data_IF_766253919794
#
_entry.id   IF_766253919794
#
_cell.length_a   1.000
_cell.length_b   1.000
_cell.length_c   1.000
_cell.angle_alpha   90.00
_cell.angle_beta   90.00
_cell.angle_gamma   90.00
#
_symmetry.space_group_name_H-M   'P 1'
#
loop_
_entity.id
_entity.type
_entity.pdbx_description
1 polymer ?
#
# COMPACT_ATOMS: atom_id res chain seq x y z
N UNK A 1 -13.28 40.21 8.13
CA UNK A 1 -14.51 41.65 8.75
C UNK A 1 -16.04 40.25 9.44
N UNK A 2 -16.02 40.70 10.37
CA UNK A 2 -17.32 40.15 11.47
C UNK A 2 -18.69 40.50 10.56
N UNK A 3 -19.60 40.26 10.47
CA UNK A 3 -21.01 40.46 10.09
C UNK A 3 -21.24 41.57 10.96
N UNK A 4 -21.11 41.06 12.29
CA UNK A 4 -21.95 41.67 13.31
C UNK A 4 -20.80 43.58 13.03
N UNK A 5 -20.16 43.43 12.66
CA UNK A 5 -19.56 45.00 12.56
C UNK A 5 -20.40 45.96 11.27
N UNK A 6 -20.83 45.47 10.86
CA UNK A 6 -21.82 45.75 9.57
C UNK A 6 -23.09 46.02 9.53
N UNK A 7 -23.78 45.63 10.80
CA UNK A 7 -25.26 45.49 11.28
C UNK A 7 -25.22 46.92 11.95
N UNK A 8 -26.29 48.01 11.63
CA UNK A 8 -26.83 48.63 12.30
C UNK A 8 -27.55 48.84 13.32
N UNK A 9 -27.63 48.58 14.59
CA UNK A 9 -28.18 48.99 15.68
C UNK A 9 -29.32 49.17 15.84
N UNK A 10 -29.09 50.94 15.50
CA UNK A 10 -30.05 51.76 15.68
C UNK A 10 -31.43 51.29 14.69
N UNK A 11 -30.80 51.05 13.48
CA UNK A 11 -31.97 51.05 12.26
C UNK A 11 -32.48 49.79 11.77
N UNK A 12 -31.62 48.41 12.65
CA UNK A 12 -32.09 47.33 12.52
C UNK A 12 -31.89 47.33 10.42
N UNK A 13 -30.41 47.46 10.24
CA UNK A 13 -30.43 47.68 8.99
C UNK A 13 -28.79 47.24 8.77
N UNK A 14 -28.28 46.20 7.75
CA UNK A 14 -27.15 46.19 7.31
C UNK A 14 -26.32 47.48 6.33
N UNK A 15 -24.91 47.88 7.05
CA UNK A 15 -24.64 48.76 6.30
C UNK A 15 -24.31 48.24 5.12
N UNK A 16 -24.40 49.06 4.04
CA UNK A 16 -24.08 49.09 2.77
C UNK A 16 -25.04 47.92 1.77
N UNK A 17 -25.94 47.67 2.64
CA UNK A 17 -27.29 46.90 2.35
C UNK A 17 -26.95 45.50 1.44
N UNK A 18 -27.67 45.21 0.48
CA UNK A 18 -27.92 43.76 0.06
C UNK A 18 -26.31 43.85 -0.58
N UNK A 19 -25.50 44.35 -1.16
CA UNK A 19 -23.81 44.45 -1.11
C UNK A 19 -23.23 43.76 -0.30
N UNK A 20 -23.33 44.52 0.57
CA UNK A 20 -22.13 44.15 1.68
C UNK A 20 -22.89 42.63 2.31
N UNK A 21 -23.97 42.29 2.12
CA UNK A 21 -24.56 40.81 2.51
C UNK A 21 -24.10 40.30 1.69
N UNK A 22 -23.67 40.08 0.03
CA UNK A 22 -23.24 39.22 -0.92
C UNK A 22 -22.15 39.34 -0.75
N UNK A 23 -21.28 40.22 -0.58
CA UNK A 23 -19.59 40.25 -0.32
C UNK A 23 -19.26 39.27 0.58
N UNK A 24 -20.28 39.10 1.64
CA UNK A 24 -19.75 38.66 3.43
C UNK A 24 -20.71 37.06 2.76
N UNK A 25 -21.30 36.63 2.42
CA UNK A 25 -21.87 35.59 1.98
C UNK A 25 -20.94 34.23 1.41
N UNK A 26 -20.30 35.22 -0.50
CA UNK A 26 -19.10 35.00 -0.71
C UNK A 26 -17.90 34.36 -0.24
N UNK A 27 -17.47 35.32 0.35
CA UNK A 27 -16.26 35.11 1.68
C UNK A 27 -16.32 33.87 2.28
N UNK A 28 -17.57 33.67 3.08
CA UNK A 28 -17.80 32.49 3.42
C UNK A 28 -18.20 31.44 2.78
N UNK A 29 -18.29 31.21 1.49
CA UNK A 29 -18.60 30.31 0.80
C UNK A 29 -17.12 30.14 0.43
N UNK A 30 -16.74 30.74 -0.07
CA UNK A 30 -15.17 30.90 -0.84
C UNK A 30 -14.40 29.97 0.94
N UNK A 31 -13.97 30.61 1.64
CA UNK A 31 -13.78 29.93 3.14
C UNK A 31 -13.80 28.69 3.33
N UNK A 32 -15.30 28.23 3.29
CA UNK A 32 -15.34 26.84 3.52
C UNK A 32 -15.69 25.76 2.14
N UNK A 33 -15.15 26.38 1.21
CA UNK A 33 -14.62 25.53 -0.07
C UNK A 33 -13.07 25.43 0.05
N UNK A 34 -12.36 26.35 0.29
CA UNK A 34 -10.97 26.24 1.17
C UNK A 34 -10.63 25.25 1.78
N UNK A 35 -11.59 25.34 2.81
CA UNK A 35 -11.56 24.06 4.35
C UNK A 35 -11.92 23.03 3.36
N UNK A 36 -13.00 22.79 3.11
CA UNK A 36 -12.87 21.34 1.95
C UNK A 36 -12.55 20.65 1.28
N UNK A 37 -11.45 21.37 0.48
CA UNK A 37 -10.00 21.14 -0.21
C UNK A 37 -9.18 20.63 0.61
N UNK A 38 -8.86 21.64 1.58
CA UNK A 38 -7.78 21.09 2.53
C UNK A 38 -8.00 19.82 3.25
N UNK A 39 -9.34 19.18 3.42
CA UNK A 39 -9.48 18.28 4.19
C UNK A 39 -9.75 17.46 3.29
N UNK A 40 -9.73 17.82 1.82
CA UNK A 40 -9.77 16.24 0.97
C UNK A 40 -8.09 16.19 0.52
N UNK A 41 -7.83 17.13 -0.09
CA UNK A 41 -5.97 16.81 0.44
C UNK A 41 -5.29 15.86 1.41
N UNK A 42 -6.02 16.11 2.98
CA UNK A 42 -5.28 15.60 4.01
C UNK A 42 -5.95 13.84 3.96
N UNK A 43 -7.49 13.78 3.44
CA UNK A 43 -7.79 12.56 3.04
C UNK A 43 -7.05 11.67 2.14
N UNK A 44 -6.42 12.23 0.99
CA UNK A 44 -5.42 11.45 -0.05
C UNK A 44 -4.26 11.56 0.89
N UNK A 45 -3.45 12.10 1.07
CA UNK A 45 -2.48 12.05 1.85
C UNK A 45 -2.25 11.36 2.94
N UNK A 46 -3.37 11.13 3.93
CA UNK A 46 -3.42 9.96 4.76
C UNK A 46 -3.57 8.31 4.25
N UNK A 47 -4.50 8.40 2.65
CA UNK A 47 -5.22 6.97 2.06
C UNK A 47 -3.37 6.79 1.56
N UNK A 48 -2.49 7.34 1.17
CA UNK A 48 -1.40 7.79 0.53
C UNK A 48 -0.19 7.00 1.75
N UNK A 49 0.15 7.76 2.65
CA UNK A 49 0.49 6.89 3.78
C UNK A 49 0.12 5.82 4.32
N UNK A 50 -1.00 5.34 3.78
CA UNK A 50 -1.57 3.84 5.04
C UNK A 50 -1.12 3.24 4.20
N UNK A 51 -1.08 2.85 2.33
CA UNK A 51 -0.47 2.17 1.30
C UNK A 51 0.94 2.22 1.37
N UNK A 52 1.40 2.92 2.02
CA UNK A 52 3.35 3.31 2.71
C UNK A 52 3.26 2.32 3.77
N UNK A 53 2.49 2.72 4.75
CA UNK A 53 3.04 1.23 5.75
C UNK A 53 2.71 -0.06 5.28
N UNK A 54 1.90 -0.20 4.50
CA UNK A 54 1.25 -1.93 4.33
C UNK A 54 1.88 -2.19 3.05
N UNK A 55 2.95 -1.51 2.80
CA UNK A 55 4.40 -2.05 1.69
C UNK A 55 5.49 -2.21 2.74
N UNK A 56 5.87 -1.54 3.55
CA UNK A 56 7.03 -1.43 4.75
C UNK A 56 6.55 -3.04 5.33
N UNK A 57 5.39 -3.00 5.49
CA UNK A 57 5.06 -4.70 6.42
C UNK A 57 5.42 -5.55 4.75
N UNK A 58 4.74 -5.65 3.84
CA UNK A 58 5.12 -6.97 2.92
C UNK A 58 6.31 -6.77 3.00
N UNK A 59 7.12 -5.70 2.49
CA UNK A 59 8.63 -6.03 2.41
C UNK A 59 9.30 -6.77 3.63
N UNK A 60 8.75 -6.14 5.13
CA UNK A 60 9.21 -6.96 6.24
C UNK A 60 9.04 -8.49 5.93
N UNK A 61 7.99 -8.89 5.68
CA UNK A 61 7.07 -10.14 5.77
C UNK A 61 8.15 -10.69 4.69
N UNK A 62 8.64 -10.26 3.25
CA UNK A 62 9.52 -10.70 2.21
C UNK A 62 10.89 -11.31 3.06
N UNK A 63 11.26 -10.41 3.44
CA UNK A 63 12.71 -10.57 4.03
C UNK A 63 12.83 -11.47 4.79
N UNK A 64 11.89 -11.61 5.99
CA UNK A 64 11.45 -12.92 6.89
C UNK A 64 11.39 -13.99 5.98
N UNK A 65 10.98 -14.38 4.87
CA UNK A 65 10.41 -15.46 4.01
C UNK A 65 11.76 -16.00 3.25
N UNK A 66 12.39 -14.80 2.61
CA UNK A 66 13.42 -14.77 2.41
C UNK A 66 14.88 -15.76 3.04
N UNK A 67 14.92 -15.02 4.68
CA UNK A 67 16.04 -15.82 5.52
C UNK A 67 15.08 -17.10 5.86
N UNK A 68 13.58 -17.31 6.08
CA UNK A 68 13.84 -18.82 6.34
C UNK A 68 14.19 -19.49 4.99
N UNK A 69 14.50 -19.06 3.69
CA UNK A 69 14.94 -20.29 2.45
C UNK A 69 16.15 -20.60 2.72
N UNK A 70 17.08 -19.08 3.33
CA UNK A 70 18.47 -19.22 3.47
C UNK A 70 18.58 -20.03 4.54
N UNK A 71 18.00 -20.17 5.49
CA UNK A 71 17.54 -21.34 6.75
C UNK A 71 17.59 -22.87 6.69
N UNK A 72 17.04 -22.84 6.34
CA UNK A 72 16.21 -24.49 5.26
C UNK A 72 16.92 -25.28 4.20
N UNK A 73 18.10 -24.12 3.52
CA UNK A 73 19.22 -24.47 2.63
C UNK A 73 19.99 -25.11 3.50
N UNK A 74 20.53 -23.73 4.09
CA UNK A 74 21.51 -24.04 5.46
C UNK A 74 21.30 -25.43 5.85
N UNK A 75 20.52 -25.69 6.44
CA UNK A 75 19.84 -26.94 7.03
C UNK A 75 20.03 -28.22 6.23
N UNK A 76 19.35 -28.24 5.16
CA UNK A 76 19.22 -28.84 4.12
C UNK A 76 20.61 -29.85 4.28
N UNK A 77 21.46 -28.49 3.47
CA UNK A 77 23.12 -29.04 3.20
C UNK A 77 23.85 -29.58 4.50
N UNK A 78 23.23 -28.81 5.46
CA UNK A 78 24.45 -30.07 6.89
C UNK A 78 23.36 -31.20 7.21
N UNK A 79 22.60 -31.09 7.46
CA UNK A 79 22.05 -32.40 7.49
C UNK A 79 22.43 -34.00 6.20
N UNK A 80 22.25 -32.98 4.94
CA UNK A 80 22.76 -34.07 3.80
C UNK A 80 24.58 -34.40 4.02
N UNK A 81 25.11 -33.36 4.56
CA UNK A 81 26.70 -33.84 4.82
C UNK A 81 26.81 -34.56 5.94
N UNK A 82 26.16 -34.16 6.84
CA UNK A 82 26.53 -35.54 8.18
C UNK A 82 25.77 -36.73 8.29
N UNK A 83 24.84 -36.84 6.87
CA UNK A 83 24.32 -38.26 6.28
C UNK A 83 25.11 -38.80 5.43
N UNK A 84 25.87 -38.44 4.30
CA UNK A 84 27.06 -38.62 3.47
C UNK A 84 27.97 -39.53 4.51
N UNK A 85 28.62 -38.18 5.56
CA UNK A 85 29.52 -38.47 6.23
C UNK A 85 29.52 -39.91 7.57
N UNK A 86 28.03 -40.35 7.73
CA UNK A 86 27.48 -41.42 8.91
C UNK A 86 27.19 -42.72 7.82
N UNK A 87 26.86 -42.41 6.22
CA UNK A 87 26.78 -43.82 5.52
C UNK A 87 28.29 -43.88 5.28
N UNK A 88 29.24 -43.01 5.44
CA UNK A 88 30.77 -43.13 4.92
C UNK A 88 31.05 -43.16 3.01
N UNK A 89 30.10 -42.19 2.62
CA UNK A 89 29.92 -42.29 1.06
C UNK A 89 30.46 -40.54 0.45
N UNK A 90 30.43 -40.34 -0.71
CA UNK A 90 30.82 -39.47 -1.47
C UNK A 90 29.38 -39.30 -1.73
N UNK A 91 29.14 -38.13 -2.21
CA UNK A 91 28.17 -37.57 -3.14
C UNK A 91 27.51 -38.31 -4.25
N UNK A 92 28.71 -38.68 -5.22
CA UNK A 92 28.53 -39.36 -6.36
C UNK A 92 28.32 -41.00 -5.81
N UNK A 93 28.94 -41.44 -5.00
CA UNK A 93 28.57 -42.58 -4.86
C UNK A 93 26.98 -42.66 -4.09
N UNK A 94 26.49 -41.49 -3.09
CA UNK A 94 25.20 -41.96 -2.66
C UNK A 94 24.13 -41.97 -3.70
N UNK A 95 24.32 -40.88 -4.77
CA UNK A 95 23.52 -40.78 -5.93
C UNK A 95 23.57 -41.73 -6.80
N UNK A 96 24.39 -42.63 -7.28
CA UNK A 96 24.15 -43.62 -7.60
C UNK A 96 24.16 -44.96 -6.90
N UNK A 97 23.73 -44.65 -5.56
CA UNK A 97 23.37 -46.10 -4.73
C UNK A 97 21.90 -46.13 -4.23
N UNK A 98 21.60 -44.87 -4.11
CA UNK A 98 20.17 -44.39 -3.34
C UNK A 98 19.61 -43.43 -4.25
N UNK A 99 20.02 -42.82 -5.37
CA UNK A 99 19.22 -41.88 -5.76
C UNK A 99 18.88 -40.00 -5.34
N UNK A 100 18.13 -40.17 -4.50
CA UNK A 100 17.48 -39.31 -3.40
C UNK A 100 17.78 -39.51 -2.26
N UNK A 101 17.37 -38.31 -1.23
CA UNK A 101 17.70 -38.72 0.51
C UNK A 101 15.76 -39.12 0.43
N UNK A 102 14.58 -39.12 -0.06
CA UNK A 102 13.42 -39.41 -0.06
C UNK A 102 13.77 -41.06 -0.44
N UNK A 103 14.23 -41.59 -1.41
CA UNK A 103 14.30 -43.13 -1.91
C UNK A 103 15.70 -43.72 -0.62
N UNK A 104 15.88 -43.14 0.35
CA UNK A 104 17.05 -43.63 1.26
C UNK A 104 16.08 -45.06 2.03
N UNK A 105 16.29 -46.35 1.80
CA UNK A 105 15.70 -47.52 2.62
C UNK A 105 15.59 -47.21 3.96
N UNK A 106 15.10 -46.33 4.73
CA UNK A 106 15.57 -45.73 6.19
C UNK A 106 15.09 -46.27 7.21
N UNK A 107 14.60 -47.21 6.98
CA UNK A 107 13.48 -48.12 8.35
C UNK A 107 14.40 -49.47 8.70
N UNK A 108 15.68 -49.55 7.53
CA UNK A 108 16.23 -50.66 7.67
C UNK A 108 17.90 -50.23 8.03
N UNK A 109 17.93 -48.34 8.56
CA UNK A 109 19.18 -47.89 8.52
C UNK A 109 19.30 -47.85 10.07
N UNK A 110 20.72 -47.88 10.57
CA UNK A 110 20.63 -46.67 12.16
C UNK A 110 19.62 -45.94 12.51
N UNK A 111 19.71 -45.79 13.65
CA UNK A 111 18.57 -44.56 14.19
C UNK A 111 19.62 -43.58 13.24
N UNK A 112 20.95 -42.81 13.71
CA UNK A 112 22.00 -41.78 13.37
C UNK A 112 21.28 -41.45 11.69
N UNK A 113 21.30 -42.11 10.83
CA UNK A 113 20.43 -42.20 9.98
C UNK A 113 18.98 -41.81 9.59
N UNK A 114 17.95 -42.31 10.48
CA UNK A 114 16.83 -42.34 10.33
C UNK A 114 16.72 -40.63 10.78
N UNK A 115 17.37 -40.03 11.68
CA UNK A 115 17.30 -38.81 12.44
C UNK A 115 17.72 -37.78 11.62
N UNK A 116 18.92 -38.12 10.67
CA UNK A 116 19.80 -37.61 9.82
C UNK A 116 18.28 -37.37 8.42
N UNK A 117 17.90 -38.38 8.12
CA UNK A 117 17.21 -38.10 7.21
C UNK A 117 15.82 -37.22 7.36
N UNK A 118 14.96 -37.27 8.52
CA UNK A 118 14.08 -36.47 9.12
C UNK A 118 14.30 -35.07 9.20
N UNK A 119 15.61 -35.02 9.96
CA UNK A 119 15.81 -33.81 9.66
C UNK A 119 16.12 -32.85 8.71
N UNK A 120 16.67 -33.76 7.57
CA UNK A 120 16.65 -33.24 6.05
C UNK A 120 15.37 -33.18 5.13
N UNK A 121 14.40 -33.88 5.70
CA UNK A 121 12.67 -33.96 5.15
C UNK A 121 12.15 -32.77 5.65
N UNK A 122 12.29 -32.58 7.13
CA UNK A 122 12.00 -31.50 8.07
C UNK A 122 12.43 -30.15 6.99
N UNK A 123 13.87 -29.70 7.29
CA UNK A 123 14.18 -28.60 6.28
C UNK A 123 13.73 -28.59 4.54
N UNK A 124 13.58 -29.39 3.94
CA UNK A 124 13.12 -29.51 2.68
C UNK A 124 11.84 -28.93 2.49
N UNK A 125 10.63 -29.50 3.52
CA UNK A 125 9.39 -28.80 3.54
C UNK A 125 9.79 -27.52 4.14
N UNK A 126 9.89 -27.13 4.94
CA UNK A 126 10.39 -26.12 5.44
C UNK A 126 10.54 -25.33 4.28
N UNK A 127 11.78 -25.19 3.43
CA UNK A 127 11.67 -24.50 2.07
C UNK A 127 10.85 -24.49 0.94
N UNK A 128 9.91 -25.37 0.74
CA UNK A 128 9.12 -25.71 0.23
C UNK A 128 8.26 -24.62 0.36
N UNK A 129 7.67 -24.00 1.78
CA UNK A 129 6.98 -23.28 2.21
C UNK A 129 7.18 -22.39 2.41
N UNK A 130 8.72 -22.07 2.73
CA UNK A 130 9.71 -20.51 2.75
C UNK A 130 9.35 -20.28 1.07
N UNK A 131 9.73 -20.82 0.19
CA UNK A 131 9.49 -20.78 -1.09
C UNK A 131 8.04 -19.80 -1.35
N UNK A 132 7.30 -20.76 -1.23
CA UNK A 132 5.85 -20.31 -1.66
C UNK A 132 5.62 -18.56 -0.99
N UNK A 133 6.52 -18.60 0.42
CA UNK A 133 5.87 -17.25 1.07
C UNK A 133 6.49 -16.25 -0.10
N UNK A 134 7.88 -16.68 -0.46
CA UNK A 134 8.31 -15.93 -0.99
C UNK A 134 7.82 -15.30 -2.23
N UNK A 135 7.41 -16.23 -2.77
CA UNK A 135 6.45 -15.87 -4.10
C UNK A 135 4.93 -14.82 -3.90
N UNK A 136 4.98 -15.09 -2.70
CA UNK A 136 3.07 -14.34 -2.67
C UNK A 136 4.09 -13.09 -1.89
N UNK A 137 5.06 -12.99 -1.25
CA UNK A 137 5.41 -11.48 -0.73
C UNK A 137 5.64 -10.84 -1.63
N UNK A 138 6.68 -11.39 -2.73
CA UNK A 138 7.34 -10.56 -3.80
C UNK A 138 5.91 -9.73 -4.77
N UNK A 139 4.76 -10.99 -5.21
CA UNK A 139 3.63 -10.41 -5.81
C UNK A 139 2.85 -9.49 -5.26
N UNK A 140 2.81 -9.57 -3.65
CA UNK A 140 2.36 -8.58 -3.01
C UNK A 140 3.26 -6.97 -3.25
N UNK A 141 4.50 -7.55 -2.64
CA UNK A 141 5.53 -5.96 -3.02
C UNK A 141 5.62 -5.06 -4.41
N UNK A 142 5.02 -6.11 -5.34
CA UNK A 142 5.38 -5.44 -7.16
C UNK A 142 3.55 -4.92 -6.93
N UNK A 143 2.67 -5.27 -6.15
CA UNK A 143 1.06 -4.77 -6.33
C UNK A 143 0.97 -3.49 -5.67
N UNK A 144 1.99 -3.43 -4.27
CA UNK A 144 2.23 -2.01 -3.48
C UNK A 144 2.91 -1.00 -4.42
N UNK A 145 3.84 -1.46 -4.87
CA UNK A 145 4.30 -0.31 -5.45
C UNK A 145 3.68 0.37 -6.67
N UNK A 146 2.70 -0.37 -7.38
CA UNK A 146 2.00 0.13 -8.14
C UNK A 146 0.79 0.91 -7.66
N UNK A 147 0.09 0.29 -6.59
CA UNK A 147 -0.69 1.14 -5.72
C UNK A 147 0.29 2.64 -5.45
N UNK A 148 1.22 2.58 -4.67
CA UNK A 148 1.43 3.72 -4.36
C UNK A 148 2.17 4.66 -5.52
N UNK A 149 2.63 4.18 -6.50
CA UNK A 149 2.53 4.46 -8.16
C UNK A 149 1.43 5.48 -7.90
N UNK A 150 0.15 4.95 -7.86
CA UNK A 150 -0.90 5.62 -8.60
C UNK A 150 -1.49 6.56 -7.42
N UNK A 151 -1.30 5.92 -6.26
CA UNK A 151 -1.85 7.14 -5.26
C UNK A 151 -0.90 8.16 -5.16
N UNK A 152 0.72 8.40 -5.38
CA UNK A 152 1.06 9.56 -5.38
C UNK A 152 1.00 10.00 -6.60
N UNK A 153 0.60 9.24 -7.65
CA UNK A 153 -0.17 9.93 -9.24
C UNK A 153 -1.64 10.95 -8.81
N UNK A 154 -2.19 10.61 -7.90
CA UNK A 154 -3.69 11.37 -7.88
C UNK A 154 -3.67 12.25 -6.57
N UNK A 155 -2.56 12.39 -5.39
CA UNK A 155 -2.62 13.39 -4.85
C UNK A 155 -1.59 14.52 -5.61
N UNK A 156 -0.66 13.81 -6.45
CA UNK A 156 -0.02 15.33 -7.43
C UNK A 156 -0.88 16.09 -8.10
N UNK A 157 -1.81 14.81 -8.46
CA UNK A 157 -3.18 15.96 -9.35
C UNK A 157 -4.23 16.77 -9.07
N UNK A 158 -4.15 16.03 -7.72
CA UNK A 158 -5.53 17.34 -6.90
C UNK A 158 -4.64 18.36 -5.97
N UNK A 159 -3.57 18.48 -5.83
CA UNK A 159 -2.61 19.00 -4.94
C UNK A 159 -2.50 20.45 -6.33
N UNK A 160 -2.40 19.84 -7.62
CA UNK A 160 -2.12 20.86 -8.82
C UNK A 160 -3.77 21.37 -8.98
N UNK A 161 -4.66 20.79 -8.89
CA UNK A 161 -5.67 21.35 -9.64
C UNK A 161 -6.16 22.33 -8.28
N UNK A 162 -6.00 21.88 -7.02
CA UNK A 162 -6.16 23.34 -6.37
C UNK A 162 -5.56 24.22 -5.86
N UNK A 163 -4.18 24.08 -6.44
CA UNK A 163 -3.07 25.20 -6.92
C UNK A 163 -3.81 26.04 -7.24
N UNK A 164 -3.78 25.56 -8.43
CA UNK A 164 -4.93 26.04 -9.64
C UNK A 164 -5.96 26.77 -9.60
N UNK A 165 -6.63 26.47 -8.54
CA UNK A 165 -7.85 26.96 -8.65
C UNK A 165 -7.94 28.10 -7.14
N UNK A 166 -6.44 28.13 -6.35
CA UNK A 166 -6.51 29.10 -5.37
C UNK A 166 -6.07 30.47 -6.49
N UNK A 167 -4.85 29.40 -7.39
CA UNK A 167 -4.04 30.85 -8.41
C UNK A 167 -5.17 31.81 -9.06
N UNK A 168 -6.26 30.67 -9.36
CA UNK A 168 -7.45 31.40 -10.16
C UNK A 168 -8.10 32.54 -9.68
N UNK A 169 -8.89 32.19 -8.15
CA UNK A 169 -9.38 32.80 -7.05
C UNK A 169 -8.58 34.34 -6.84
N UNK A 170 -7.20 34.40 -6.72
CA UNK A 170 -6.72 35.28 -6.61
C UNK A 170 -6.59 36.55 -7.85
N UNK A 171 -6.61 36.07 -8.75
CA UNK A 171 -6.88 36.46 -10.46
C UNK A 171 -8.51 37.14 -10.29
N UNK A 172 -9.29 36.48 -10.14
CA UNK A 172 -10.60 36.92 -10.28
C UNK A 172 -11.68 37.45 -9.40
N UNK A 173 -10.45 38.38 -8.70
CA UNK A 173 -11.02 39.51 -8.27
C UNK A 173 -11.37 40.57 -9.20
N UNK A 174 -10.91 40.24 -10.65
CA UNK A 174 -11.10 41.13 -11.78
C UNK A 174 -12.23 40.60 -13.05
N UNK A 175 -12.71 39.66 -12.87
CA UNK A 175 -13.57 38.93 -13.73
C UNK A 175 -14.56 37.52 -12.73
N UNK A 176 -15.92 37.97 -12.59
CA UNK A 176 -16.46 36.96 -11.88
C UNK A 176 -17.06 35.79 -12.85
N UNK A 177 -17.24 35.89 -14.22
CA UNK A 177 -18.17 35.17 -15.10
C UNK A 177 -17.40 34.13 -15.26
N UNK A 178 -15.74 33.73 -15.45
CA UNK A 178 -15.10 32.85 -16.15
C UNK A 178 -15.07 31.57 -14.66
N UNK A 179 -15.20 32.28 -13.03
CA UNK A 179 -14.84 31.84 -11.85
C UNK A 179 -15.96 30.82 -12.05
N UNK A 180 -17.38 30.63 -12.31
CA UNK A 180 -18.26 29.46 -12.09
C UNK A 180 -18.51 28.61 -12.54
N UNK A 181 -17.28 28.59 -13.99
CA UNK A 181 -17.13 27.29 -14.89
C UNK A 181 -16.05 26.54 -14.54
N UNK A 182 -14.72 27.30 -14.14
CA UNK A 182 -13.71 26.46 -13.67
C UNK A 182 -13.75 25.79 -12.29
N UNK A 183 -14.67 26.23 -11.59
CA UNK A 183 -15.08 25.83 -10.48
C UNK A 183 -15.76 24.78 -10.29
N UNK A 184 -16.45 24.52 -11.36
CA UNK A 184 -17.66 23.14 -11.23
C UNK A 184 -16.32 22.53 -12.29
N UNK A 185 -15.27 22.77 -13.49
CA UNK A 185 -14.49 21.36 -13.56
C UNK A 185 -13.53 20.95 -12.61
N UNK A 186 -13.07 21.56 -11.49
CA UNK A 186 -12.24 21.39 -10.49
C UNK A 186 -13.31 20.39 -9.25
N UNK A 187 -14.46 20.85 -9.38
CA UNK A 187 -15.19 19.99 -8.35
C UNK A 187 -15.58 18.75 -9.22
N UNK A 188 -15.28 18.69 -10.44
CA UNK A 188 -15.74 17.53 -11.34
C UNK A 188 -14.91 16.44 -11.23
N UNK A 189 -13.32 17.09 -11.10
CA UNK A 189 -12.04 16.51 -11.25
C UNK A 189 -11.75 15.61 -10.20
N UNK A 190 -11.52 16.61 -8.53
CA UNK A 190 -11.66 16.05 -7.70
C UNK A 190 -12.87 14.75 -7.21
N UNK A 191 -13.64 14.79 -7.95
CA UNK A 191 -15.29 13.69 -7.64
C UNK A 191 -14.81 12.49 -8.15
N UNK A 192 -13.90 13.03 -9.67
CA UNK A 192 -13.06 11.83 -10.15
C UNK A 192 -12.37 10.97 -10.12
N UNK A 193 -11.50 11.73 -9.19
CA UNK A 193 -10.04 11.16 -8.49
C UNK A 193 -10.35 10.79 -7.11
N UNK A 194 -11.78 10.95 -6.63
CA UNK A 194 -12.37 10.52 -5.11
C UNK A 194 -12.48 8.92 -5.98
N UNK A 195 -13.58 8.81 -7.00
CA UNK A 195 -13.95 7.71 -7.22
C UNK A 195 -12.49 6.62 -7.36
N UNK A 196 -11.60 7.11 -8.53
CA UNK A 196 -10.63 6.32 -8.80
C UNK A 196 -9.75 5.87 -7.62
N UNK A 197 -9.41 6.46 -6.56
CA UNK A 197 -9.25 6.17 -5.38
C UNK A 197 -9.44 5.04 -4.65
N UNK A 198 -10.99 4.85 -4.25
CA UNK A 198 -11.60 3.84 -3.77
C UNK A 198 -11.84 2.76 -5.09
N UNK A 199 -11.95 3.10 -6.16
CA UNK A 199 -11.67 1.46 -6.90
C UNK A 199 -10.33 1.14 -6.88
N UNK A 200 -9.34 1.62 -6.49
CA UNK A 200 -8.00 1.70 -6.57
C UNK A 200 -7.74 0.62 -5.02
N UNK A 201 -8.56 1.36 -4.11
CA UNK A 201 -8.20 0.90 -2.64
C UNK A 201 -9.20 -0.70 -2.86
N UNK A 202 -9.94 -0.63 -3.12
CA UNK A 202 -10.80 -2.11 -3.40
C UNK A 202 -10.47 -2.75 -4.10
N UNK A 203 -9.46 -2.51 -5.38
CA UNK A 203 -8.94 -3.43 -5.58
C UNK A 203 -7.61 -3.88 -5.26
N UNK A 204 -7.08 -3.13 -4.42
CA UNK A 204 -5.80 -3.43 -3.61
C UNK A 204 -6.50 -4.52 -2.91
N UNK A 205 -7.56 -4.01 -1.76
CA UNK A 205 -7.88 -5.25 -0.91
C UNK A 205 -7.87 -6.56 -1.30
N UNK A 206 -8.92 -6.75 -2.79
CA UNK A 206 -9.69 -7.46 -3.27
C UNK A 206 -8.12 -8.16 -3.60
N UNK A 207 -7.30 -7.79 -4.46
CA UNK A 207 -6.06 -8.68 -4.32
C UNK A 207 -5.08 -9.01 -3.31
N UNK A 208 -5.11 -8.25 -2.18
CA UNK A 208 -4.62 -8.87 -1.04
C UNK A 208 -5.48 -9.96 -0.20
N UNK A 209 -6.29 -10.15 -0.33
CA UNK A 209 -7.30 -11.00 -0.19
C UNK A 209 -7.45 -12.28 -0.46
N UNK A 210 -7.23 -12.08 -2.10
CA UNK A 210 -6.54 -13.43 -3.05
C UNK A 210 -5.25 -13.54 -2.58
N UNK A 211 -4.46 -12.66 -2.31
CA UNK A 211 -3.11 -13.53 -2.15
C UNK A 211 -2.56 -14.19 -0.75
N UNK A 212 -3.77 -13.76 0.55
CA UNK A 212 -3.76 -13.95 2.02
C UNK A 212 -4.74 -14.84 2.54
N UNK A 213 -5.59 -14.37 1.88
CA UNK A 213 -7.27 -15.12 1.98
C UNK A 213 -7.04 -16.66 2.01
N UNK A 214 -6.03 -17.38 1.77
CA UNK A 214 -5.98 -18.59 1.50
C UNK A 214 -5.11 -19.20 2.27
N UNK A 215 -4.15 -18.69 3.59
CA UNK A 215 -3.31 -18.65 4.61
C UNK A 215 -3.71 -18.94 5.63
N UNK A 216 -4.61 -18.89 6.31
CA UNK A 216 -5.73 -19.33 7.36
C UNK A 216 -5.93 -20.72 7.43
#
# INVERSE_FOLDING_TARGET
PSLADDIDLETNSIKGGTAALRQHTDAYVADAKAQARQEYLNTLYDQYNNVLVESAENETKLATAQAKVEKSNAGMSAAYDKLLTTLGLTDEQFKLTYGTVEDLPWRTMSEDVQQLRTEYMGYSDDLVTARREVENYTAAVEQDQEAINAAEAEYQEASAAVDALNASQQSAADSADDVAAQQQNVANAISDAELRIQDIIAAYKDAYDEAYGSIS
#
